data_IF_784210768898
#
_entry.id   IF_784210768898
#
_cell.length_a   1.000
_cell.length_b   1.000
_cell.length_c   1.000
_cell.angle_alpha   90.00
_cell.angle_beta   90.00
_cell.angle_gamma   90.00
#
_symmetry.space_group_name_H-M   'P 1'
#
loop_
_entity.id
_entity.type
_entity.pdbx_description
1 polymer ?
#
# COMPACT_ATOMS: atom_id res chain seq x y z
N UNK A 1 8.00 -8.20 -20.86
CA UNK A 1 8.06 -9.68 -20.59
C UNK A 1 9.23 -10.68 -19.92
N UNK A 2 8.89 -11.40 -19.32
CA UNK A 2 9.83 -13.00 -19.49
C UNK A 2 10.56 -13.05 -20.48
N UNK A 3 11.67 -12.57 -20.56
CA UNK A 3 12.57 -13.09 -21.90
C UNK A 3 12.66 -14.42 -22.24
N UNK A 4 12.50 -14.78 -23.70
CA UNK A 4 12.69 -16.26 -24.12
C UNK A 4 13.90 -16.08 -25.31
N UNK A 5 14.75 -16.90 -24.90
CA UNK A 5 16.08 -16.63 -25.84
C UNK A 5 16.26 -17.99 -26.55
N UNK A 6 16.37 -18.01 -27.64
CA UNK A 6 16.96 -18.41 -28.76
C UNK A 6 18.52 -18.30 -29.64
N UNK A 7 19.25 -18.89 -29.33
CA UNK A 7 20.29 -19.11 -29.73
C UNK A 7 20.45 -19.99 -31.12
N UNK A 8 21.69 -19.46 -31.96
CA UNK A 8 21.59 -20.44 -33.47
C UNK A 8 22.49 -21.04 -33.08
N UNK A 9 22.52 -22.38 -33.15
CA UNK A 9 23.83 -23.95 -32.98
C UNK A 9 23.31 -24.32 -32.13
N UNK A 10 22.14 -24.06 -30.74
CA UNK A 10 22.22 -24.49 -29.83
C UNK A 10 20.90 -25.18 -29.43
N UNK A 11 19.90 -24.05 -29.32
CA UNK A 11 18.16 -24.54 -29.39
C UNK A 11 17.28 -24.17 -30.42
N UNK A 12 18.01 -23.54 -31.36
CA UNK A 12 17.28 -23.04 -32.59
C UNK A 12 16.74 -23.55 -33.42
N UNK A 13 16.74 -25.45 -33.38
CA UNK A 13 15.53 -26.04 -33.82
C UNK A 13 14.25 -26.24 -33.25
N UNK A 14 14.14 -26.09 -31.71
CA UNK A 14 13.05 -25.45 -30.80
C UNK A 14 12.69 -24.42 -31.94
N UNK A 15 13.01 -22.81 -31.94
CA UNK A 15 12.48 -21.87 -32.31
C UNK A 15 11.60 -22.11 -33.82
N UNK A 16 12.24 -23.06 -34.55
CA UNK A 16 11.41 -23.86 -35.93
C UNK A 16 10.89 -24.50 -35.92
N UNK A 17 10.74 -25.70 -34.49
CA UNK A 17 9.29 -26.37 -34.37
C UNK A 17 8.50 -25.66 -34.10
N UNK A 18 8.76 -24.71 -33.00
CA UNK A 18 7.26 -24.15 -32.51
C UNK A 18 6.78 -23.09 -33.60
N UNK A 19 7.34 -22.22 -34.33
CA UNK A 19 7.06 -21.41 -35.84
C UNK A 19 6.55 -22.49 -36.97
N UNK A 20 6.68 -23.75 -37.22
CA UNK A 20 6.09 -24.76 -37.84
C UNK A 20 5.00 -25.34 -37.09
N UNK A 21 4.34 -25.08 -36.30
CA UNK A 21 3.57 -26.03 -35.18
C UNK A 21 2.97 -24.79 -34.47
N UNK A 22 3.41 -23.49 -34.35
CA UNK A 22 1.85 -22.57 -33.44
C UNK A 22 2.23 -21.32 -34.02
N UNK A 23 0.84 -20.97 -34.25
CA UNK A 23 1.01 -19.58 -34.64
C UNK A 23 1.24 -18.30 -33.68
N UNK A 24 1.15 -18.61 -32.48
CA UNK A 24 1.13 -18.09 -31.75
C UNK A 24 2.05 -18.35 -30.38
N UNK A 25 2.38 -17.71 -29.22
CA UNK A 25 3.88 -17.70 -28.28
C UNK A 25 3.56 -16.65 -27.24
N UNK A 26 2.55 -17.63 -26.37
CA UNK A 26 2.43 -17.28 -24.75
C UNK A 26 3.65 -16.55 -24.27
N UNK A 27 3.43 -15.74 -23.52
CA UNK A 27 4.87 -15.05 -23.25
C UNK A 27 4.10 -14.37 -22.00
N UNK A 28 4.97 -15.17 -20.49
CA UNK A 28 4.75 -14.04 -19.36
C UNK A 28 5.21 -12.80 -19.18
N UNK A 29 4.16 -11.90 -18.43
CA UNK A 29 4.58 -10.64 -17.86
C UNK A 29 5.11 -10.22 -16.82
N UNK A 30 6.13 -9.76 -16.70
CA UNK A 30 6.58 -9.45 -15.50
C UNK A 30 5.55 -8.73 -14.55
N UNK A 31 5.19 -8.94 -13.04
CA UNK A 31 4.78 -8.36 -12.24
C UNK A 31 5.15 -6.42 -11.65
N UNK A 32 4.61 -5.95 -11.89
CA UNK A 32 5.30 -4.59 -11.70
C UNK A 32 5.56 -3.74 -13.21
N UNK A 33 5.07 -4.16 -13.95
CA UNK A 33 5.19 -3.97 -15.41
C UNK A 33 4.15 -3.75 -15.86
N UNK A 34 3.50 -2.91 -16.78
CA UNK A 34 2.28 -2.80 -17.40
C UNK A 34 2.99 -3.06 -19.11
N UNK A 35 1.60 -3.20 -19.75
CA UNK A 35 1.63 -3.98 -21.49
C UNK A 35 2.45 -2.88 -22.26
N UNK A 36 3.04 -2.80 -23.32
CA UNK A 36 3.27 -2.14 -23.84
C UNK A 36 1.86 -1.27 -24.71
N UNK A 37 0.82 -1.28 -24.59
CA UNK A 37 -0.18 -0.46 -25.30
C UNK A 37 -0.60 0.40 -23.99
N UNK A 38 -0.72 -0.08 -22.81
CA UNK A 38 -0.84 1.06 -21.52
C UNK A 38 1.16 1.66 -21.14
N UNK A 39 2.12 1.20 -21.06
CA UNK A 39 2.94 2.10 -20.90
C UNK A 39 4.20 1.58 -22.21
N UNK A 40 4.27 2.34 -23.30
CA UNK A 40 4.86 1.71 -24.52
C UNK A 40 6.26 2.24 -24.44
N UNK A 41 6.61 2.91 -23.10
CA UNK A 41 8.26 3.38 -22.82
C UNK A 41 8.64 3.16 -21.70
N UNK A 42 7.75 1.78 -20.62
CA UNK A 42 8.03 1.24 -19.75
C UNK A 42 7.95 2.69 -18.46
N UNK A 43 8.06 4.21 -18.67
CA UNK A 43 8.36 5.15 -17.66
C UNK A 43 7.48 5.18 -16.51
N UNK A 44 6.30 4.74 -16.91
CA UNK A 44 5.37 4.30 -15.19
C UNK A 44 5.83 3.46 -14.61
N UNK A 45 6.36 2.32 -15.18
CA UNK A 45 7.04 0.98 -14.24
C UNK A 45 8.58 1.26 -14.40
N UNK A 46 9.00 2.19 -15.08
CA UNK A 46 10.56 2.64 -14.41
C UNK A 46 10.45 3.47 -12.78
N UNK A 47 9.47 4.41 -13.20
CA UNK A 47 9.51 5.31 -12.02
C UNK A 47 9.03 4.80 -10.56
N UNK A 48 8.15 3.58 -10.69
CA UNK A 48 7.95 3.09 -9.64
C UNK A 48 8.41 1.92 -9.22
N UNK A 49 9.27 1.36 -9.94
CA UNK A 49 10.96 1.18 -9.81
C UNK A 49 11.92 2.05 -8.70
N UNK A 50 12.20 3.16 -9.26
CA UNK A 50 12.98 4.42 -9.40
C UNK A 50 12.74 4.48 -7.72
N UNK A 51 11.35 4.18 -7.07
CA UNK A 51 10.94 4.73 -5.74
C UNK A 51 11.20 3.47 -4.70
N UNK A 52 11.94 2.50 -4.86
CA UNK A 52 12.42 1.50 -4.18
C UNK A 52 13.99 1.20 -4.52
N UNK A 53 14.87 2.17 -5.32
CA UNK A 53 16.23 1.45 -5.45
C UNK A 53 17.11 1.73 -4.54
N UNK A 54 16.60 3.25 -4.03
CA UNK A 54 17.26 3.99 -3.38
C UNK A 54 17.59 3.51 -1.60
N UNK A 55 17.13 2.63 -1.15
CA UNK A 55 17.13 2.49 0.02
C UNK A 55 15.88 3.06 1.01
N UNK A 56 15.12 4.07 0.37
CA UNK A 56 13.85 5.26 0.34
C UNK A 56 12.74 4.69 -0.06
N UNK A 57 12.45 3.22 1.08
CA UNK A 57 11.30 3.16 1.31
C UNK A 57 9.77 4.61 1.46
N UNK A 58 9.36 4.53 0.56
CA UNK A 58 8.14 5.73 0.56
C UNK A 58 6.80 5.52 1.27
N UNK A 59 7.33 6.56 2.51
CA UNK A 59 6.81 6.15 4.19
C UNK A 59 5.37 6.62 3.61
N UNK A 60 4.95 7.00 2.58
CA UNK A 60 3.70 6.73 2.55
C UNK A 60 3.31 6.48 0.86
N UNK A 61 3.60 5.11 0.57
CA UNK A 61 3.03 4.59 -0.14
C UNK A 61 1.38 4.69 -0.45
N UNK A 62 0.68 5.50 -1.13
CA UNK A 62 -0.92 5.65 -1.55
C UNK A 62 -1.66 4.35 -2.31
N UNK A 63 -2.15 3.86 -2.00
CA UNK A 63 -2.55 2.87 -2.79
C UNK A 63 -2.73 2.54 -4.21
N UNK A 64 -3.35 4.52 -5.30
CA UNK A 64 -2.74 4.86 -6.68
C UNK A 64 -2.22 4.75 -7.27
N UNK A 65 -0.75 4.63 -6.36
CA UNK A 65 0.67 4.39 -6.96
C UNK A 65 1.10 2.90 -7.06
N UNK A 66 0.48 1.99 -5.76
CA UNK A 66 0.48 0.29 -6.59
C UNK A 66 -0.31 -0.07 -7.87
N UNK A 67 -1.57 0.59 -7.64
CA UNK A 67 -2.58 0.20 -8.64
C UNK A 67 -2.14 1.15 -10.48
N UNK A 68 -1.10 1.82 -10.26
CA UNK A 68 -0.66 2.61 -11.40
C UNK A 68 0.52 2.02 -12.38
N UNK A 69 0.60 0.92 -12.10
CA UNK A 69 1.74 0.17 -12.94
C UNK A 69 1.77 -1.55 -12.66
N UNK A 70 0.48 -2.07 -12.01
CA UNK A 70 0.06 -3.47 -12.42
C UNK A 70 -1.21 -4.02 -12.96
N UNK A 71 -1.28 -4.81 -13.21
CA UNK A 71 -2.55 -5.47 -13.70
C UNK A 71 -2.70 -6.70 -13.06
N UNK A 72 -2.03 -7.19 -11.64
CA UNK A 72 -2.35 -8.47 -11.49
C UNK A 72 -3.60 -8.70 -10.51
N UNK A 73 -4.26 -9.37 -10.80
CA UNK A 73 -5.43 -9.26 -10.26
C UNK A 73 -5.80 -9.57 -9.12
N UNK A 74 -4.60 -10.40 -8.35
CA UNK A 74 -4.44 -10.81 -6.89
C UNK A 74 -3.73 -9.21 -6.37
N UNK A 75 -2.90 -8.40 -6.33
CA UNK A 75 -2.82 -7.44 -6.44
C UNK A 75 -3.36 -6.30 -6.18
N UNK A 76 -4.34 -6.04 -7.01
CA UNK A 76 -5.45 -5.10 -7.47
C UNK A 76 -6.82 -5.12 -6.43
N UNK A 77 -6.69 -6.73 -6.09
CA UNK A 77 -7.94 -7.35 -4.97
C UNK A 77 -7.14 -6.55 -3.36
N UNK A 78 -5.87 -7.20 -2.98
CA UNK A 78 -5.02 -7.12 -1.80
C UNK A 78 -5.63 -5.31 -1.91
N UNK A 79 -5.12 -4.41 -2.84
CA UNK A 79 -5.26 -3.13 -2.60
C UNK A 79 -6.85 -3.07 -2.40
N UNK A 80 -7.63 -3.76 -3.07
CA UNK A 80 -9.32 -2.96 -2.88
C UNK A 80 -9.79 -3.32 -1.61
N UNK A 81 -9.45 -4.68 -1.20
CA UNK A 81 -10.23 -5.17 -0.02
C UNK A 81 -9.36 -5.01 1.45
N UNK A 82 -7.51 -4.59 1.26
CA UNK A 82 -7.22 -4.45 2.13
C UNK A 82 -6.37 -3.42 2.55
N UNK A 83 -6.14 -2.08 1.61
CA UNK A 83 -5.57 -1.05 1.84
C UNK A 83 -6.47 0.27 1.39
N UNK A 84 -7.48 -0.10 0.47
CA UNK A 84 -8.77 0.82 0.47
C UNK A 84 -9.41 1.20 1.65
N UNK A 85 -9.15 2.11 2.59
CA UNK A 85 -10.40 2.31 3.37
C UNK A 85 -11.90 2.58 2.77
N UNK A 86 -12.51 1.69 3.44
CA UNK A 86 -14.10 1.50 3.25
C UNK A 86 -14.42 3.16 3.63
N UNK A 87 -14.89 3.90 2.39
CA UNK A 87 -15.70 4.55 2.40
C UNK A 87 -17.70 3.28 2.07
N UNK A 88 -17.65 3.75 3.36
CA UNK A 88 -19.12 3.17 3.38
C UNK A 88 -20.11 4.12 2.17
N UNK A 89 -20.41 3.36 1.44
CA UNK A 89 -21.49 4.32 0.41
C UNK A 89 -22.66 3.96 0.82
N UNK A 90 -23.14 4.69 1.95
CA UNK A 90 -24.44 5.48 2.11
C UNK A 90 -24.96 6.21 1.65
N UNK A 91 -25.97 5.80 0.24
CA UNK A 91 -26.76 6.04 -0.34
C UNK A 91 -28.06 6.91 0.68
N UNK A 92 -27.73 8.09 1.31
CA UNK A 92 -28.32 8.50 2.04
C UNK A 92 -29.44 9.46 0.92
N UNK A 93 -30.44 8.75 0.62
CA UNK A 93 -31.71 10.15 0.17
C UNK A 93 -31.89 10.83 1.11
N UNK A 94 -31.53 12.17 1.13
CA UNK A 94 -31.79 13.29 1.34
C UNK A 94 -33.27 13.60 1.61
N UNK A 95 -34.37 13.14 2.19
CA UNK A 95 -35.39 13.77 2.63
C UNK A 95 -35.84 14.98 3.01
N UNK A 96 -36.03 16.15 2.15
CA UNK A 96 -35.92 17.33 2.39
C UNK A 96 -36.52 18.47 3.88
N UNK A 97 -37.10 16.95 4.63
CA UNK A 97 -37.89 18.15 5.93
C UNK A 97 -37.34 18.38 6.89
N UNK A 98 -35.80 18.20 7.18
CA UNK A 98 -35.48 17.80 8.41
C UNK A 98 -34.43 19.89 8.60
N UNK A 99 -34.48 20.40 7.67
CA UNK A 99 -34.04 21.84 7.26
C UNK A 99 -34.65 22.86 8.24
N UNK A 100 -35.87 22.97 7.42
CA UNK A 100 -36.58 24.00 8.11
C UNK A 100 -36.61 23.76 9.97
N UNK A 101 -36.13 22.97 10.55
CA UNK A 101 -36.72 23.17 12.16
C UNK A 101 -35.00 23.54 12.59
N UNK A 102 -34.27 23.56 11.92
CA UNK A 102 -32.89 23.96 12.70
C UNK A 102 -32.53 24.94 12.35
N UNK A 103 -32.95 25.98 11.91
CA UNK A 103 -32.49 27.55 11.27
C UNK A 103 -33.66 28.30 12.49
N UNK A 104 -34.93 27.68 13.25
CA UNK A 104 -35.46 28.55 14.24
C UNK A 104 -34.89 28.83 15.62
N UNK A 105 -33.80 28.10 15.71
CA UNK A 105 -33.12 28.25 17.03
C UNK A 105 -31.52 29.26 17.62
N UNK A 106 -31.22 29.85 15.91
CA UNK A 106 -30.31 30.35 16.35
C UNK A 106 -30.59 31.84 16.70
N UNK A 107 -31.08 32.66 16.70
CA UNK A 107 -31.82 33.65 16.50
C UNK A 107 -32.68 34.03 17.55
N UNK A 108 -31.88 34.04 18.91
CA UNK A 108 -32.50 34.93 20.27
C UNK A 108 -31.55 34.52 21.75
N UNK A 109 -30.54 35.89 21.88
CA UNK A 109 -30.63 36.05 23.03
C UNK A 109 -28.89 36.34 23.51
N UNK A 110 -28.32 37.62 23.38
CA UNK A 110 -27.14 38.69 24.28
C UNK A 110 -26.22 37.55 24.75
N UNK A 111 -24.44 38.05 25.15
CA UNK A 111 -24.38 39.94 25.25
C UNK A 111 -22.83 39.56 25.36
N UNK A 112 -22.00 40.83 24.38
CA UNK A 112 -21.23 41.61 24.69
C UNK A 112 -19.34 41.07 25.59
N UNK A 113 -18.38 41.18 24.99
CA UNK A 113 -16.94 41.74 25.02
C UNK A 113 -16.13 41.63 24.03
N UNK A 114 -15.55 41.85 23.21
CA UNK A 114 -15.14 43.13 23.01
C UNK A 114 -13.11 42.66 23.44
N UNK A 115 -12.34 43.33 22.40
CA UNK A 115 -11.28 43.80 22.16
C UNK A 115 -10.41 43.91 20.78
N UNK A 116 -10.58 45.49 20.46
CA UNK A 116 -9.89 45.55 19.01
C UNK A 116 -8.50 45.36 18.91
N UNK A 117 -7.54 45.54 18.00
CA UNK A 117 -7.68 45.88 16.47
C UNK A 117 -6.88 45.98 15.94
N UNK A 118 -6.49 46.22 14.08
CA UNK A 118 -7.35 46.72 13.23
C UNK A 118 -6.93 46.75 11.46
N UNK A 119 -7.41 46.39 10.51
CA UNK A 119 -6.91 46.77 9.26
C UNK A 119 -6.17 45.85 8.49
N UNK A 120 -6.33 45.71 6.94
CA UNK A 120 -6.77 46.34 6.04
C UNK A 120 -7.65 45.87 5.22
N UNK A 121 -8.54 45.85 4.31
CA UNK A 121 -9.52 45.52 3.48
C UNK A 121 -8.46 44.40 2.21
N UNK A 122 -9.57 43.42 2.00
CA UNK A 122 -10.20 43.55 0.54
C UNK A 122 -11.01 41.93 0.49
N UNK A 123 -12.39 42.15 -0.10
CA UNK A 123 -13.23 41.60 -0.39
C UNK A 123 -13.54 40.91 -1.67
N UNK A 124 -13.17 39.82 -2.09
CA UNK A 124 -14.06 39.48 -3.57
C UNK A 124 -14.89 38.09 -2.96
N UNK A 125 -16.48 38.15 -3.00
CA UNK A 125 -16.74 36.66 -2.34
C UNK A 125 -17.00 35.23 -2.86
N UNK A 126 -16.44 34.23 -2.07
CA UNK A 126 -17.29 33.14 -2.58
C UNK A 126 -18.54 32.61 -1.62
N UNK A 127 -19.07 32.40 -2.78
CA UNK A 127 -20.54 32.10 -2.52
C UNK A 127 -20.59 30.80 -2.05
N UNK A 128 -20.87 30.63 -1.11
CA UNK A 128 -20.82 29.75 0.21
C UNK A 128 -22.00 28.44 -0.29
N UNK A 129 -21.49 27.42 -0.87
CA UNK A 129 -22.29 26.34 -1.54
C UNK A 129 -22.52 25.35 -0.94
N UNK A 130 -23.92 24.17 -0.94
CA UNK A 130 -24.07 23.45 0.13
C UNK A 130 -22.96 22.31 0.16
N UNK A 131 -22.00 22.02 -0.79
CA UNK A 131 -21.19 20.91 -0.86
C UNK A 131 -20.09 21.00 -0.09
N UNK A 132 -20.00 22.57 0.95
CA UNK A 132 -18.91 22.66 1.87
C UNK A 132 -19.22 21.79 2.92
N UNK A 133 -20.32 21.75 3.14
CA UNK A 133 -21.45 21.25 4.78
C UNK A 133 -21.04 19.86 4.39
N UNK A 134 -21.74 19.31 3.57
CA UNK A 134 -21.36 17.48 3.50
C UNK A 134 -20.06 17.59 3.59
N UNK A 135 -19.18 18.37 3.01
CA UNK A 135 -17.55 17.30 2.85
C UNK A 135 -16.98 17.30 4.35
N UNK A 136 -17.61 18.70 5.33
CA UNK A 136 -17.28 18.56 6.74
C UNK A 136 -17.69 17.42 7.41
N UNK A 137 -19.22 17.47 7.10
CA UNK A 137 -20.02 16.21 7.78
C UNK A 137 -19.36 14.43 7.66
N UNK A 138 -18.96 14.57 6.36
CA UNK A 138 -18.40 13.63 5.70
C UNK A 138 -16.50 13.28 6.69
N UNK A 139 -15.89 14.39 6.62
CA UNK A 139 -14.80 14.23 7.39
C UNK A 139 -15.21 14.17 8.97
N UNK A 140 -16.13 14.47 9.73
CA UNK A 140 -16.48 13.80 10.82
C UNK A 140 -17.01 12.74 10.60
N UNK A 141 -17.75 12.11 10.32
CA UNK A 141 -17.79 10.81 10.51
C UNK A 141 -16.41 9.85 9.94
N UNK A 142 -15.63 10.16 9.20
CA UNK A 142 -14.42 9.44 8.89
C UNK A 142 -13.79 9.30 9.97
N UNK A 143 -13.96 10.38 11.11
CA UNK A 143 -12.96 10.58 11.91
C UNK A 143 -13.80 9.74 13.27
N UNK A 144 -15.20 9.09 13.22
CA UNK A 144 -16.02 8.22 14.05
C UNK A 144 -15.65 6.69 13.74
N UNK A 145 -14.71 6.79 12.40
CA UNK A 145 -14.35 5.11 12.34
C UNK A 145 -13.25 5.55 12.43
N UNK A 146 -12.68 5.39 14.23
CA UNK A 146 -11.24 5.30 14.48
C UNK A 146 -10.76 3.75 14.23
N UNK A 147 -9.79 3.69 13.06
CA UNK A 147 -8.88 2.95 12.49
C UNK A 147 -7.85 3.14 13.79
N UNK A 148 -7.64 1.93 14.68
CA UNK A 148 -6.39 1.92 16.06
C UNK A 148 -5.09 2.06 14.98
N UNK A 149 -4.06 2.81 16.03
CA UNK A 149 -3.07 3.28 15.58
C UNK A 149 -2.56 1.93 15.40
N UNK A 150 -1.96 0.78 15.74
CA UNK A 150 -1.68 -0.37 15.12
C UNK A 150 -2.52 -0.74 13.90
N UNK A 151 -3.36 -0.60 13.42
CA UNK A 151 -4.06 -1.33 12.40
C UNK A 151 -3.64 0.12 11.30
N UNK A 152 -3.59 1.00 11.70
CA UNK A 152 -2.91 1.88 10.53
C UNK A 152 -1.40 2.19 10.28
N UNK A 153 -0.96 1.35 10.99
CA UNK A 153 0.75 0.99 10.80
C UNK A 153 0.68 -0.55 10.33
N UNK A 154 0.32 -1.43 10.63
CA UNK A 154 -0.12 -2.29 10.28
C UNK A 154 -0.52 -2.38 8.24
N UNK A 155 -1.42 -1.31 8.09
CA UNK A 155 -1.89 -0.94 6.96
C UNK A 155 -0.84 -0.32 6.14
N UNK A 156 0.28 0.51 6.82
CA UNK A 156 1.06 0.66 5.88
C UNK A 156 1.98 -0.10 5.90
N UNK A 157 2.67 -0.48 6.38
CA UNK A 157 3.58 -1.94 6.65
C UNK A 157 2.87 -2.67 5.57
N UNK A 158 1.83 -2.90 5.51
CA UNK A 158 1.49 -3.78 4.06
C UNK A 158 1.75 -3.37 2.88
N UNK A 159 1.12 -1.91 2.55
CA UNK A 159 1.11 -1.15 1.30
C UNK A 159 2.55 -1.69 1.15
N UNK A 160 3.60 -1.22 1.59
CA UNK A 160 5.03 -0.86 1.81
C UNK A 160 6.07 -2.38 0.76
N UNK A 161 5.18 -3.72 1.80
CA UNK A 161 5.42 -4.91 1.21
C UNK A 161 4.61 -5.43 0.18
N UNK A 162 3.26 -4.95 -0.10
CA UNK A 162 2.89 -5.19 -1.72
C UNK A 162 3.44 -4.29 -2.32
N UNK A 163 4.12 -2.83 -2.60
CA UNK A 163 4.66 -2.02 -3.41
C UNK A 163 6.23 -2.96 -3.40
N UNK A 164 6.97 -3.49 -2.87
CA UNK A 164 8.34 -4.46 -3.20
C UNK A 164 7.93 -5.50 -3.90
N UNK A 165 7.20 -6.07 -3.09
CA UNK A 165 6.71 -7.43 -4.01
C UNK A 165 6.38 -7.52 -5.41
N UNK A 166 5.41 -6.10 -5.71
CA UNK A 166 4.84 -6.20 -6.98
C UNK A 166 5.99 -5.58 -8.03
N UNK A 167 7.27 -4.19 -7.82
CA UNK A 167 7.73 -4.01 -8.22
C UNK A 167 9.39 -5.40 -8.83
N UNK A 168 9.62 -6.16 -7.37
CA UNK A 168 10.70 -7.22 -7.70
C UNK A 168 10.15 -8.72 -8.21
N UNK A 169 8.53 -8.51 -8.91
CA UNK A 169 8.00 -9.39 -9.52
C UNK A 169 8.13 -11.13 -8.87
N UNK A 170 7.63 -10.44 -7.32
CA UNK A 170 7.52 -11.64 -6.02
C UNK A 170 6.17 -11.41 -5.26
N UNK A 171 5.36 -11.42 -6.03
CA UNK A 171 3.76 -11.35 -5.35
C UNK A 171 3.17 -12.11 -5.29
N UNK A 172 4.30 -13.83 -5.37
CA UNK A 172 3.76 -15.03 -4.26
C UNK A 172 4.58 -14.88 -3.26
N UNK A 173 5.17 -13.96 -2.43
CA UNK A 173 5.45 -14.18 -1.32
C UNK A 173 4.60 -13.20 -0.40
N UNK A 174 3.41 -12.60 -0.53
CA UNK A 174 3.03 -11.67 0.59
C UNK A 174 1.91 -12.73 1.60
N UNK A 175 1.89 -14.26 0.68
CA UNK A 175 1.61 -14.86 2.22
C UNK A 175 2.55 -14.87 3.50
N UNK A 176 3.79 -14.89 2.82
CA UNK A 176 4.91 -15.10 3.73
C UNK A 176 5.50 -14.25 4.77
N UNK A 177 5.21 -12.54 3.89
CA UNK A 177 5.42 -11.78 4.69
C UNK A 177 4.07 -11.38 5.65
N UNK A 178 2.91 -11.34 5.76
CA UNK A 178 2.11 -11.11 6.01
C UNK A 178 1.92 -12.44 7.29
N UNK A 179 2.10 -13.50 7.42
CA UNK A 179 2.53 -14.44 8.35
C UNK A 179 3.70 -14.30 9.35
N UNK A 180 4.86 -13.23 8.54
CA UNK A 180 6.62 -13.17 9.48
C UNK A 180 5.27 -11.84 10.11
N UNK A 181 4.36 -10.99 9.65
CA UNK A 181 4.44 -9.73 10.64
C UNK A 181 3.43 -10.83 11.88
N UNK A 182 2.44 -11.43 11.24
CA UNK A 182 1.85 -11.82 12.28
C UNK A 182 2.77 -13.30 13.23
N UNK A 183 3.45 -13.21 12.77
CA UNK A 183 3.85 -14.11 13.69
C UNK A 183 4.83 -13.55 14.89
N UNK A 184 5.09 -12.13 14.73
CA UNK A 184 5.92 -11.03 15.56
C UNK A 184 4.82 -10.45 16.41
N UNK A 185 3.60 -10.24 16.39
CA UNK A 185 2.39 -9.69 16.96
C UNK A 185 1.63 -11.07 17.63
N UNK A 186 2.20 -12.20 17.53
CA UNK A 186 1.15 -13.06 18.61
C UNK A 186 2.92 -13.78 19.54
N UNK A 187 3.75 -13.21 18.94
CA UNK A 187 5.32 -13.38 19.76
C UNK A 187 4.65 -12.28 20.86
N UNK A 188 4.19 -10.71 20.33
CA UNK A 188 4.06 -9.71 21.59
C UNK A 188 3.14 -10.17 22.29
N UNK A 189 2.34 -10.64 22.24
CA UNK A 189 1.40 -11.45 23.05
C UNK A 189 1.11 -12.56 24.23
N UNK A 190 2.44 -13.82 23.53
CA UNK A 190 2.86 -14.72 24.38
C UNK A 190 4.19 -15.28 23.81
N UNK A 191 4.97 -15.60 24.50
CA UNK A 191 6.24 -16.53 23.94
C UNK A 191 6.20 -17.52 23.57
N UNK A 192 6.71 -17.91 22.09
CA UNK A 192 6.20 -19.05 21.42
C UNK A 192 7.64 -19.13 20.66
N UNK A 193 8.77 -20.17 21.19
CA UNK A 193 9.54 -20.86 20.65
C UNK A 193 9.83 -21.51 18.88
N UNK A 194 8.43 -21.65 18.51
CA UNK A 194 7.72 -22.21 17.32
C UNK A 194 8.20 -20.91 16.23
N UNK A 195 7.38 -20.11 16.86
CA UNK A 195 7.50 -18.55 16.20
C UNK A 195 8.40 -17.51 16.06
N UNK A 196 9.30 -17.90 17.37
CA UNK A 196 10.43 -17.26 17.33
C UNK A 196 11.63 -18.23 16.14
N UNK A 197 11.72 -19.48 15.91
CA UNK A 197 12.35 -20.40 15.12
C UNK A 197 12.51 -19.90 13.58
N UNK A 198 10.78 -19.72 13.26
CA UNK A 198 10.53 -19.62 11.74
C UNK A 198 11.12 -17.60 11.58
N UNK A 199 11.05 -16.63 12.54
CA UNK A 199 11.19 -15.55 12.20
C UNK A 199 12.84 -15.96 12.04
N UNK A 200 14.00 -16.22 13.19
CA UNK A 200 14.79 -16.40 12.97
C UNK A 200 15.70 -17.05 11.98
N UNK A 201 15.07 -18.33 11.89
CA UNK A 201 15.00 -19.28 10.09
C UNK A 201 15.16 -17.77 8.52
N UNK A 202 14.05 -17.77 9.04
CA UNK A 202 13.89 -16.62 7.44
C UNK A 202 14.51 -15.30 7.85
N UNK A 203 14.95 -14.98 8.80
CA UNK A 203 16.49 -14.00 8.87
C UNK A 203 17.39 -14.53 9.25
N UNK A 204 17.84 -15.62 9.44
CA UNK A 204 19.04 -16.09 8.97
C UNK A 204 19.20 -16.75 7.63
N UNK A 205 18.35 -16.81 6.89
CA UNK A 205 18.31 -17.02 5.04
C UNK A 205 18.17 -15.93 4.44
N UNK A 206 17.94 -14.79 4.80
CA UNK A 206 17.93 -13.34 3.99
C UNK A 206 19.23 -12.46 4.43
N UNK A 207 20.18 -12.57 5.46
CA UNK A 207 20.90 -11.79 5.94
C UNK A 207 22.23 -12.76 6.12
N UNK A 208 21.97 -14.33 5.73
CA UNK A 208 23.29 -14.77 5.29
C UNK A 208 23.30 -14.72 3.66
N UNK A 209 22.93 -13.95 2.65
CA UNK A 209 23.47 -14.21 1.56
C UNK A 209 24.28 -13.32 0.74
N UNK A 210 25.13 -13.62 0.32
CA UNK A 210 25.98 -12.68 -0.57
C UNK A 210 25.89 -11.50 -1.52
N UNK A 211 26.31 -10.40 -1.04
CA UNK A 211 26.29 -8.86 -1.89
C UNK A 211 25.45 -8.96 -3.14
N UNK A 212 26.29 -10.41 -3.82
CA UNK A 212 26.21 -10.62 -5.46
C UNK A 212 24.67 -11.16 -5.87
N UNK A 213 23.98 -11.57 -4.72
CA UNK A 213 22.50 -12.25 -5.10
C UNK A 213 21.22 -11.68 -4.55
N UNK A 214 21.98 -10.12 -4.52
CA UNK A 214 20.56 -9.05 -4.16
C UNK A 214 19.50 -9.06 -5.11
N UNK A 215 19.83 -8.83 -6.22
CA UNK A 215 19.03 -8.91 -7.48
C UNK A 215 17.60 -10.32 -7.02
N UNK A 216 17.88 -11.26 -6.73
CA UNK A 216 17.34 -12.49 -5.93
C UNK A 216 16.91 -12.34 -4.77
N UNK A 217 17.28 -11.12 -4.16
CA UNK A 217 16.60 -11.38 -2.51
C UNK A 217 15.57 -11.45 -2.54
N UNK A 218 14.74 -12.16 -1.84
CA UNK A 218 12.99 -12.65 -2.06
C UNK A 218 12.58 -11.11 -1.28
N UNK A 219 13.32 -11.06 0.13
CA UNK A 219 12.84 -9.85 0.65
C UNK A 219 13.78 -9.07 1.03
N UNK A 220 13.65 -7.38 1.74
CA UNK A 220 14.37 -6.74 1.74
C UNK A 220 15.28 -6.95 2.99
N UNK A 221 16.52 -6.97 2.70
CA UNK A 221 17.58 -6.86 4.11
C UNK A 221 16.96 -6.17 5.46
N UNK A 222 16.48 -4.94 5.11
CA UNK A 222 16.04 -3.86 5.96
C UNK A 222 14.89 -4.22 6.56
N UNK A 223 13.67 -5.07 6.23
CA UNK A 223 12.58 -4.78 6.37
C UNK A 223 12.62 -6.30 7.29
N UNK A 224 13.35 -7.52 7.14
CA UNK A 224 13.88 -8.65 7.64
C UNK A 224 15.00 -8.42 8.68
N UNK A 225 15.85 -7.34 8.96
CA UNK A 225 16.42 -6.40 9.85
C UNK A 225 15.48 -5.65 10.93
N UNK A 226 14.18 -5.04 10.49
CA UNK A 226 13.42 -4.74 11.53
C UNK A 226 12.86 -5.36 12.00
N UNK A 227 12.34 -6.66 11.06
CA UNK A 227 11.85 -7.42 12.00
C UNK A 227 12.22 -8.22 13.19
N UNK A 228 13.72 -8.67 12.86
CA UNK A 228 14.77 -9.53 13.98
C UNK A 228 14.53 -8.49 15.23
N UNK A 229 14.88 -6.91 14.66
CA UNK A 229 15.00 -6.03 15.74
C UNK A 229 13.70 -6.12 16.99
N UNK A 230 12.71 -5.64 16.09
CA UNK A 230 11.35 -6.00 16.74
C UNK A 230 10.81 -7.15 17.74
N UNK A 231 11.40 -8.36 16.87
CA UNK A 231 11.54 -9.62 17.96
C UNK A 231 12.71 -9.93 18.96
N UNK A 232 13.74 -9.50 19.02
CA UNK A 232 14.61 -9.19 19.72
C UNK A 232 13.91 -8.28 20.74
N UNK A 233 13.55 -7.02 21.05
CA UNK A 233 13.09 -6.52 22.12
C UNK A 233 11.93 -6.59 22.30
N UNK A 234 10.88 -8.20 21.52
CA UNK A 234 9.69 -8.42 22.76
C UNK A 234 10.46 -9.10 23.01
N UNK A 235 11.27 -9.91 23.06
CA UNK A 235 12.03 -10.86 23.49
C UNK A 235 12.83 -10.26 24.89
N UNK A 236 13.70 -9.52 24.90
CA UNK A 236 14.08 -8.86 26.59
C UNK A 236 12.97 -8.20 27.33
N UNK A 237 11.44 -8.15 26.53
CA UNK A 237 10.67 -7.50 27.27
C UNK A 237 9.56 -8.60 28.19
N UNK A 238 10.20 -9.98 28.34
CA UNK A 238 10.26 -11.13 28.31
C UNK A 238 10.91 -11.65 29.66
N UNK A 239 11.60 -10.79 29.63
CA UNK A 239 13.25 -10.71 30.55
C UNK A 239 12.81 -10.33 32.03
N UNK A 240 12.18 -9.45 31.77
CA UNK A 240 11.67 -8.25 32.98
C UNK A 240 10.79 -8.62 33.97
#
# INVERSE_FOLDING_TARGET
YWDIVFERGHNWHLLEGMLSKCDSLDVKQKAGCLPYIDDPQGFKSLVAQTLTTENVIPWAVKQEHITSFTNDKTVLNIVKYFLQKRRTEHKFEVNNLTISQAVSKISSGYASKSFDTSSEKMDTGESLSPLKSIHTLTNILDELMEVSESERYFLQTLAIIVYECVIKDKVSLLPLWVNLYKSVEILEKRPSNYLAWQVKLVAAHVLGRTRIDDAKALLSVESVTAIKQRTALIMDSWED
#
